data_IF_001686138786
#
_entry.id   IF_001686138786
#
_cell.length_a   1.000
_cell.length_b   1.000
_cell.length_c   1.000
_cell.angle_alpha   90.00
_cell.angle_beta   90.00
_cell.angle_gamma   90.00
#
_symmetry.space_group_name_H-M   'P 1'
#
loop_
_entity.id
_entity.type
_entity.pdbx_description
1 polymer ?
#
# COMPACT_ATOMS: atom_id res chain seq x y z
N UNK A 1 3.29 -1.41 30.36
CA UNK A 1 3.94 -0.78 29.23
C UNK A 1 4.18 0.67 29.06
N UNK A 2 4.88 1.59 29.46
CA UNK A 2 5.61 2.51 29.21
C UNK A 2 4.35 3.73 27.85
N UNK A 3 3.19 4.07 28.16
CA UNK A 3 2.71 4.85 27.10
C UNK A 3 2.95 5.85 26.22
N UNK A 4 4.37 5.50 26.04
CA UNK A 4 5.29 6.58 25.20
C UNK A 4 5.43 5.70 24.00
N UNK A 5 5.06 4.33 23.87
CA UNK A 5 5.76 3.66 22.61
C UNK A 5 4.47 3.18 21.64
N UNK A 6 3.10 3.47 21.70
CA UNK A 6 2.44 3.54 20.79
C UNK A 6 2.26 3.07 19.42
N UNK A 7 2.22 1.36 19.60
CA UNK A 7 2.71 0.58 18.52
C UNK A 7 3.93 0.78 17.89
N UNK A 8 4.73 1.40 18.10
CA UNK A 8 5.97 1.87 17.07
C UNK A 8 6.82 0.23 16.87
N UNK A 9 7.13 -0.16 18.14
CA UNK A 9 7.71 -1.62 18.42
C UNK A 9 7.02 -2.54 18.19
N UNK A 10 7.26 -3.48 17.26
CA UNK A 10 6.21 -4.54 17.27
C UNK A 10 7.17 -5.64 16.93
N UNK A 11 7.26 -6.30 18.34
CA UNK A 11 8.33 -7.73 18.58
C UNK A 11 6.88 -8.85 18.01
N UNK A 12 7.82 -9.60 17.17
CA UNK A 12 7.31 -10.95 16.87
C UNK A 12 7.89 -12.12 16.81
N UNK A 13 7.51 -13.31 17.48
CA UNK A 13 7.84 -14.12 18.51
C UNK A 13 8.10 -15.85 17.39
N UNK A 14 8.55 -15.93 16.98
CA UNK A 14 8.41 -17.41 16.26
C UNK A 14 9.46 -18.77 17.56
N UNK A 15 8.44 -19.32 17.49
CA UNK A 15 9.34 -20.82 18.12
C UNK A 15 9.17 -22.33 17.13
N UNK A 16 10.70 -22.39 16.90
CA UNK A 16 10.66 -23.18 16.24
C UNK A 16 11.13 -24.82 16.91
N UNK A 17 10.87 -25.53 16.34
CA UNK A 17 10.88 -27.34 17.09
C UNK A 17 10.72 -27.14 18.22
N UNK A 18 9.15 -26.49 18.85
CA UNK A 18 8.68 -26.84 20.31
C UNK A 18 8.84 -28.41 20.64
N UNK A 19 8.51 -29.10 20.02
CA UNK A 19 8.66 -30.64 20.30
C UNK A 19 9.97 -30.72 21.13
N UNK A 20 10.90 -30.47 20.25
CA UNK A 20 12.84 -30.55 20.95
C UNK A 20 12.58 -29.89 22.42
N UNK A 21 12.15 -28.71 22.38
CA UNK A 21 11.43 -27.87 23.78
C UNK A 21 11.13 -28.72 24.83
N UNK A 22 10.10 -29.60 24.53
CA UNK A 22 9.40 -30.85 25.57
C UNK A 22 9.97 -31.60 25.61
N UNK A 23 10.65 -31.91 24.84
CA UNK A 23 11.73 -33.62 24.76
C UNK A 23 12.58 -33.13 25.89
N UNK A 24 13.51 -31.96 25.75
CA UNK A 24 14.71 -31.21 26.64
C UNK A 24 13.75 -30.76 27.89
N UNK A 25 12.56 -30.51 28.02
CA UNK A 25 12.31 -30.25 29.61
C UNK A 25 11.26 -31.27 30.52
N UNK A 26 11.16 -32.37 29.78
CA UNK A 26 10.63 -33.79 30.40
C UNK A 26 11.22 -34.48 30.79
N UNK A 27 12.70 -35.00 29.54
CA UNK A 27 13.84 -35.88 29.70
C UNK A 27 14.87 -35.46 30.08
N UNK A 28 15.16 -33.88 30.41
CA UNK A 28 16.69 -33.55 30.55
C UNK A 28 17.80 -33.80 29.34
N UNK A 29 18.31 -33.08 29.71
CA UNK A 29 19.78 -32.89 28.14
C UNK A 29 20.00 -34.29 28.29
N UNK A 30 20.53 -35.37 29.56
CA UNK A 30 20.76 -36.31 29.64
C UNK A 30 20.18 -37.60 28.26
N UNK A 31 19.09 -37.78 28.67
CA UNK A 31 17.93 -38.29 28.24
C UNK A 31 16.49 -38.38 27.14
N UNK A 32 17.37 -37.37 26.15
CA UNK A 32 16.51 -36.92 24.94
C UNK A 32 15.65 -38.30 24.16
N UNK A 33 14.78 -37.75 24.02
CA UNK A 33 13.25 -38.95 22.99
C UNK A 33 13.78 -38.40 21.42
N UNK A 34 14.70 -37.53 20.94
CA UNK A 34 14.47 -37.23 19.58
C UNK A 34 13.14 -36.38 18.89
N UNK A 35 12.49 -36.05 20.15
CA UNK A 35 11.05 -35.59 19.70
C UNK A 35 11.34 -34.28 18.81
N UNK A 36 10.75 -34.24 17.21
CA UNK A 36 10.81 -32.90 16.28
C UNK A 36 12.20 -33.25 15.40
N UNK A 37 12.67 -34.03 16.01
CA UNK A 37 14.12 -34.13 15.09
C UNK A 37 14.00 -35.34 13.91
N UNK A 38 14.28 -35.41 12.43
CA UNK A 38 14.07 -36.23 11.91
C UNK A 38 15.39 -37.57 12.01
N UNK A 39 14.43 -38.51 11.65
CA UNK A 39 15.56 -39.83 12.16
C UNK A 39 16.11 -39.99 10.44
N UNK A 40 17.27 -39.45 10.59
CA UNK A 40 18.17 -39.77 9.35
C UNK A 40 19.09 -41.47 9.50
N UNK A 41 18.78 -42.19 8.71
CA UNK A 41 19.16 -43.80 9.19
C UNK A 41 20.64 -43.06 8.35
N UNK A 42 22.06 -44.58 9.13
CA UNK A 42 23.53 -43.79 9.00
C UNK A 42 23.07 -44.24 7.40
N UNK A 43 23.72 -43.55 6.57
CA UNK A 43 24.07 -44.33 4.88
C UNK A 43 25.15 -45.46 4.50
N UNK A 44 26.43 -45.13 5.49
CA UNK A 44 27.50 -45.75 4.82
C UNK A 44 27.51 -47.28 5.32
N UNK A 45 27.16 -48.15 4.28
CA UNK A 45 27.23 -49.92 4.27
C UNK A 45 28.35 -50.22 4.99
N UNK A 46 29.68 -49.82 4.38
CA UNK A 46 31.00 -50.38 4.54
C UNK A 46 32.14 -49.47 5.00
N UNK A 47 32.36 -49.93 5.76
CA UNK A 47 33.57 -49.06 6.62
C UNK A 47 35.08 -49.78 6.46
N UNK A 48 36.06 -49.15 6.08
CA UNK A 48 37.28 -49.48 5.26
C UNK A 48 38.03 -49.89 6.73
N UNK A 49 38.48 -51.02 6.84
CA UNK A 49 39.47 -51.27 7.96
C UNK A 49 40.52 -51.71 7.45
N UNK A 50 41.15 -51.85 6.66
CA UNK A 50 42.48 -51.90 6.20
C UNK A 50 43.31 -51.96 4.73
N UNK A 51 44.35 -51.56 4.23
CA UNK A 51 44.75 -51.80 3.31
C UNK A 51 46.02 -53.21 3.11
N UNK A 52 45.30 -54.33 2.00
CA UNK A 52 45.77 -55.55 2.27
C UNK A 52 46.75 -55.00 0.71
N UNK A 53 47.96 -54.86 0.96
CA UNK A 53 49.34 -54.43 0.18
C UNK A 53 49.26 -55.52 -0.74
N UNK A 54 49.25 -56.82 -0.33
CA UNK A 54 49.48 -57.99 -1.52
C UNK A 54 48.79 -58.27 -2.27
N UNK A 55 47.01 -57.76 -1.55
CA UNK A 55 46.04 -57.81 -2.50
C UNK A 55 45.57 -56.78 -3.52
N UNK A 56 46.55 -55.68 -3.20
CA UNK A 56 46.26 -53.85 -3.54
C UNK A 56 44.70 -53.40 -3.63
N UNK A 57 44.05 -54.01 -2.14
CA UNK A 57 42.73 -53.50 -2.02
C UNK A 57 42.53 -53.59 -0.21
N UNK A 58 41.31 -51.89 -0.72
CA UNK A 58 40.93 -52.30 0.90
C UNK A 58 39.96 -53.29 1.45
N UNK A 59 40.10 -53.81 2.36
CA UNK A 59 39.86 -54.62 3.13
C UNK A 59 38.34 -53.73 3.81
N UNK A 60 36.92 -54.03 3.88
CA UNK A 60 35.77 -53.67 4.19
C UNK A 60 34.83 -54.22 4.81
N UNK A 61 34.42 -53.74 6.00
CA UNK A 61 33.58 -54.29 7.11
C UNK A 61 32.30 -54.00 6.89
N UNK A 62 31.27 -54.88 6.99
CA UNK A 62 29.62 -54.01 7.29
C UNK A 62 29.31 -52.96 8.56
N UNK A 63 29.27 -51.87 8.07
CA UNK A 63 29.13 -51.00 9.70
C UNK A 63 27.83 -51.18 10.15
N UNK A 64 28.01 -51.74 11.63
CA UNK A 64 26.88 -52.39 12.19
C UNK A 64 25.80 -51.21 12.48
N UNK A 65 25.90 -49.49 12.39
CA UNK A 65 25.14 -48.63 12.61
C UNK A 65 24.76 -48.39 11.37
N UNK A 66 24.88 -48.93 10.15
CA UNK A 66 23.98 -49.14 8.85
C UNK A 66 22.36 -48.98 8.85
N UNK A 67 21.67 -47.97 8.63
CA UNK A 67 20.39 -48.18 8.31
C UNK A 67 19.82 -47.78 9.97
N UNK A 68 20.47 -47.71 11.19
CA UNK A 68 20.53 -47.24 12.44
C UNK A 68 19.33 -45.81 12.58
N UNK A 69 18.32 -45.66 12.85
CA UNK A 69 17.67 -44.52 13.02
C UNK A 69 18.21 -43.92 14.87
N UNK A 70 18.64 -44.79 15.39
CA UNK A 70 18.78 -44.60 16.89
C UNK A 70 19.43 -42.68 16.83
N UNK A 71 18.58 -42.04 18.18
CA UNK A 71 19.06 -40.61 17.77
C UNK A 71 20.67 -39.98 18.35
N UNK A 72 21.45 -40.79 19.08
CA UNK A 72 22.50 -41.12 19.58
C UNK A 72 23.73 -40.74 18.23
N UNK A 73 23.14 -41.50 17.33
CA UNK A 73 23.96 -41.84 15.95
C UNK A 73 23.52 -41.04 14.73
N UNK A 74 22.44 -40.49 14.93
CA UNK A 74 21.85 -39.44 14.05
C UNK A 74 23.19 -37.93 13.60
N UNK A 75 23.78 -37.84 13.09
CA UNK A 75 24.31 -36.68 13.28
C UNK A 75 23.37 -34.67 12.66
N UNK A 76 21.98 -34.90 12.58
CA UNK A 76 21.57 -33.96 12.36
C UNK A 76 20.07 -34.09 13.85
N UNK A 77 20.70 -32.54 14.76
CA UNK A 77 20.43 -32.53 16.00
C UNK A 77 19.68 -31.22 14.97
N UNK A 78 17.95 -31.38 15.37
CA UNK A 78 17.48 -30.11 15.12
C UNK A 78 17.09 -29.53 16.24
N UNK A 79 17.88 -28.21 17.01
CA UNK A 79 17.74 -28.07 18.31
C UNK A 79 16.55 -26.98 18.42
N UNK A 80 15.38 -26.55 19.42
CA UNK A 80 14.47 -25.77 19.99
C UNK A 80 15.32 -24.72 19.87
N UNK A 81 14.71 -23.47 19.03
CA UNK A 81 14.78 -22.41 18.98
C UNK A 81 13.79 -21.20 19.34
N UNK A 82 14.25 -19.93 19.88
CA UNK A 82 13.13 -18.80 20.08
C UNK A 82 13.83 -17.92 19.30
N UNK A 83 12.91 -17.54 18.21
CA UNK A 83 13.70 -16.14 17.49
C UNK A 83 12.72 -15.32 17.63
N UNK A 84 13.31 -13.85 17.75
CA UNK A 84 12.51 -12.60 18.62
C UNK A 84 12.57 -11.31 17.32
N UNK A 85 12.25 -11.19 16.54
CA UNK A 85 11.78 -9.93 15.78
C UNK A 85 11.39 -9.47 16.04
N UNK A 86 12.60 -7.54 15.85
CA UNK A 86 11.66 -6.91 16.27
C UNK A 86 11.20 -5.72 15.05
N UNK A 87 10.37 -4.95 14.70
CA UNK A 87 10.09 -4.44 14.14
C UNK A 87 9.71 -2.81 14.63
N UNK A 88 10.15 -1.74 13.97
CA UNK A 88 10.60 -0.33 14.31
C UNK A 88 9.93 0.75 13.21
N UNK A 89 8.86 1.51 13.66
CA UNK A 89 8.57 2.36 12.74
C UNK A 89 9.40 4.05 13.74
N UNK A 90 10.67 4.45 12.53
CA UNK A 90 10.75 5.54 12.95
C UNK A 90 10.34 6.86 12.59
N UNK A 91 9.38 6.73 11.33
CA UNK A 91 8.71 8.00 11.23
C UNK A 91 7.54 8.45 11.87
N UNK A 92 6.77 9.21 11.98
CA UNK A 92 5.50 9.56 12.40
C UNK A 92 4.22 8.28 11.15
N UNK A 93 2.96 8.35 11.78
CA UNK A 93 2.24 7.72 9.88
C UNK A 93 1.73 9.05 9.33
N UNK A 94 1.81 8.60 7.91
CA UNK A 94 1.91 9.46 6.62
C UNK A 94 1.09 10.24 6.88
N UNK A 95 -0.33 9.63 7.18
CA UNK A 95 -2.05 10.22 6.67
C UNK A 95 -1.62 11.26 8.17
N UNK A 96 -1.14 11.11 9.50
CA UNK A 96 -0.78 12.25 10.46
C UNK A 96 -0.18 13.42 10.05
N UNK A 97 1.07 12.72 8.98
CA UNK A 97 2.01 14.23 8.62
C UNK A 97 1.06 14.78 7.68
N UNK A 98 0.61 13.90 6.61
CA UNK A 98 -0.34 15.26 6.01
C UNK A 98 -1.20 15.96 6.35
N UNK A 99 -2.52 15.37 7.26
CA UNK A 99 -3.37 16.11 8.22
C UNK A 99 -2.71 17.30 8.79
N UNK A 100 -1.77 16.92 9.53
CA UNK A 100 -0.73 18.14 10.01
C UNK A 100 -0.42 19.15 9.15
N UNK A 101 0.34 18.77 7.87
CA UNK A 101 1.00 19.76 6.74
C UNK A 101 -0.35 20.59 6.13
N UNK A 102 -1.59 19.47 5.86
CA UNK A 102 -2.86 20.45 5.69
C UNK A 102 -3.20 21.49 6.86
N UNK A 103 -2.99 21.01 8.42
CA UNK A 103 -3.86 22.23 8.86
C UNK A 103 -2.43 23.23 9.82
N UNK A 104 -1.68 23.22 9.09
CA UNK A 104 -0.16 24.42 9.33
C UNK A 104 -0.94 25.28 8.86
N UNK A 105 -0.34 26.56 9.60
CA UNK A 105 -0.49 27.76 9.38
C UNK A 105 0.20 28.16 8.03
N UNK A 106 -0.33 28.73 7.09
CA UNK A 106 0.73 29.02 6.00
C UNK A 106 0.93 30.90 6.07
N UNK A 107 1.72 31.08 5.54
CA UNK A 107 2.62 32.65 5.93
C UNK A 107 1.83 33.06 4.71
N UNK A 108 1.21 34.48 4.55
CA UNK A 108 0.64 35.38 4.12
C UNK A 108 0.87 36.97 4.21
N UNK A 109 0.58 37.62 3.34
CA UNK A 109 1.14 39.09 3.07
C UNK A 109 1.21 39.70 4.76
N UNK A 110 -0.03 39.08 5.73
CA UNK A 110 -0.59 39.55 7.14
C UNK A 110 0.17 39.21 8.36
N UNK A 111 0.98 37.89 7.90
CA UNK A 111 1.52 36.67 8.62
C UNK A 111 1.79 35.60 8.39
N UNK A 112 1.24 34.95 9.32
CA UNK A 112 0.98 33.34 9.82
C UNK A 112 -0.38 33.09 10.27
N UNK A 113 -1.35 32.82 9.17
CA UNK A 113 -3.03 32.25 9.52
C UNK A 113 -3.50 31.16 9.35
N UNK A 114 -4.13 30.19 9.98
CA UNK A 114 -4.76 29.20 9.78
C UNK A 114 -5.38 29.38 8.48
N UNK A 115 -5.43 27.97 7.67
CA UNK A 115 -5.99 27.65 6.39
C UNK A 115 -7.62 27.95 6.53
N UNK A 116 -8.12 28.68 5.51
CA UNK A 116 -9.26 28.71 5.23
C UNK A 116 -9.87 26.92 5.01
N UNK A 117 -11.19 26.97 4.93
CA UNK A 117 -11.91 26.07 4.62
C UNK A 117 -11.86 25.46 3.37
N UNK A 118 -11.80 26.85 2.35
CA UNK A 118 -11.49 26.43 0.96
C UNK A 118 -10.45 26.10 0.30
N UNK A 119 -8.98 26.79 1.65
CA UNK A 119 -8.16 26.35 1.41
C UNK A 119 -7.39 24.53 2.06
N UNK A 120 -8.18 24.57 2.62
CA UNK A 120 -8.44 23.20 3.23
C UNK A 120 -8.57 22.25 2.44
N UNK A 121 -9.80 22.16 1.72
CA UNK A 121 -10.72 21.70 0.76
C UNK A 121 -10.15 21.64 -0.82
N UNK A 122 -8.81 22.50 -1.09
CA UNK A 122 -8.49 22.54 -2.23
C UNK A 122 -6.92 21.70 -2.09
N UNK A 123 -6.49 21.75 -0.36
CA UNK A 123 -5.17 20.68 -0.63
C UNK A 123 -5.60 19.23 -0.51
N UNK A 124 -6.57 19.15 -0.44
CA UNK A 124 -7.05 17.62 -0.76
C UNK A 124 -7.39 17.45 -1.66
N UNK A 125 -8.01 17.92 -2.47
CA UNK A 125 -8.45 17.72 -3.77
C UNK A 125 -7.16 17.89 -5.15
N UNK A 126 -5.75 18.64 -4.53
CA UNK A 126 -5.14 18.30 -5.43
C UNK A 126 -4.67 17.06 -5.43
N UNK A 127 -4.60 15.95 -4.83
CA UNK A 127 -4.27 14.50 -4.63
C UNK A 127 -5.48 13.63 -5.30
N UNK A 128 -6.45 14.25 -6.23
CA UNK A 128 -7.60 13.93 -6.72
C UNK A 128 -6.95 13.58 -7.72
N UNK A 129 -7.78 11.98 -9.07
CA UNK A 129 -7.64 11.99 -10.65
C UNK A 129 -8.50 12.19 -10.84
N UNK A 130 -8.29 12.59 -12.58
CA UNK A 130 -9.53 12.43 -13.04
C UNK A 130 -9.32 12.07 -14.40
N UNK A 131 -10.24 10.94 -14.72
CA UNK A 131 -10.24 9.98 -16.03
C UNK A 131 -10.25 10.90 -16.99
N UNK A 132 -11.85 11.50 -16.71
CA UNK A 132 -12.11 12.49 -18.13
C UNK A 132 -11.09 13.13 -18.40
N UNK A 133 -10.40 13.81 -17.46
CA UNK A 133 -9.39 15.39 -18.11
C UNK A 133 -8.09 14.83 -19.03
N UNK A 134 -7.85 13.42 -18.24
CA UNK A 134 -6.25 12.64 -18.85
C UNK A 134 -6.98 11.93 -20.33
N UNK A 135 -7.60 11.64 -20.27
CA UNK A 135 -8.26 11.60 -21.80
C UNK A 135 -8.47 12.69 -22.56
N UNK A 136 -9.47 13.80 -22.56
CA UNK A 136 -9.32 15.23 -22.62
C UNK A 136 -7.91 15.87 -23.00
N UNK A 137 -6.78 15.11 -22.72
CA UNK A 137 -5.75 15.93 -22.36
C UNK A 137 -5.10 15.19 -23.33
N UNK A 138 -4.98 13.98 -23.84
CA UNK A 138 -4.66 13.17 -24.78
C UNK A 138 -5.64 12.94 -25.64
N UNK A 139 -6.24 14.28 -26.66
CA UNK A 139 -7.55 14.54 -27.63
C UNK A 139 -6.92 14.30 -28.62
N UNK A 140 -5.36 15.08 -29.09
CA UNK A 140 -4.79 14.80 -29.86
C UNK A 140 -4.41 13.51 -30.83
N UNK A 141 -3.66 12.53 -29.41
CA UNK A 141 -3.66 11.13 -29.52
C UNK A 141 -4.45 10.09 -29.81
N UNK A 142 -5.34 10.44 -29.25
CA UNK A 142 -6.07 9.98 -29.58
C UNK A 142 -7.58 9.75 -30.68
N UNK A 143 -7.29 11.10 -30.98
CA UNK A 143 -8.45 11.67 -32.09
C UNK A 143 -9.91 11.34 -31.96
N UNK A 144 -9.99 12.28 -30.92
CA UNK A 144 -11.24 12.31 -30.32
C UNK A 144 -12.18 13.24 -31.07
N UNK A 145 -13.52 12.91 -31.22
CA UNK A 145 -14.73 13.74 -32.11
C UNK A 145 -14.57 14.94 -30.90
N UNK A 146 -15.02 15.85 -31.57
CA UNK A 146 -16.23 16.80 -30.95
C UNK A 146 -16.77 16.63 -29.59
N UNK A 147 -17.56 15.62 -30.14
CA UNK A 147 -18.60 14.61 -29.48
C UNK A 147 -18.35 14.06 -28.55
N UNK A 148 -17.16 13.63 -28.33
CA UNK A 148 -16.85 12.58 -27.21
C UNK A 148 -15.50 13.02 -26.74
N UNK A 149 -15.20 14.31 -26.71
CA UNK A 149 -14.56 15.69 -25.83
C UNK A 149 -16.13 16.26 -24.78
N UNK A 150 -16.83 17.00 -25.92
CA UNK A 150 -18.50 17.17 -25.05
C UNK A 150 -18.65 16.24 -23.97
N UNK A 151 -19.11 14.58 -24.19
CA UNK A 151 -19.35 13.88 -23.91
C UNK A 151 -18.43 13.66 -22.35
N UNK A 152 -16.79 13.72 -22.69
CA UNK A 152 -16.05 13.47 -21.36
C UNK A 152 -15.91 15.08 -20.54
N UNK A 153 -16.28 16.16 -21.33
CA UNK A 153 -16.41 17.32 -20.25
C UNK A 153 -17.63 17.37 -19.39
N UNK A 154 -18.84 16.67 -19.95
CA UNK A 154 -20.02 16.79 -18.65
C UNK A 154 -19.82 15.85 -18.09
N UNK A 155 -19.00 14.42 -18.34
CA UNK A 155 -18.87 13.56 -17.48
C UNK A 155 -17.80 14.13 -16.23
N UNK A 156 -16.58 15.18 -16.84
CA UNK A 156 -16.29 15.35 -15.71
C UNK A 156 -16.41 16.64 -14.74
N UNK A 157 -17.49 17.21 -15.45
CA UNK A 157 -18.34 18.36 -14.64
C UNK A 157 -18.98 17.61 -13.39
N UNK A 158 -19.66 16.18 -13.61
CA UNK A 158 -20.88 15.57 -12.73
C UNK A 158 -19.53 14.80 -12.00
N UNK A 159 -18.14 14.40 -12.03
CA UNK A 159 -17.67 14.13 -11.28
C UNK A 159 -16.72 15.03 -10.76
N UNK A 160 -16.57 15.54 -11.09
CA UNK A 160 -15.95 17.00 -10.05
C UNK A 160 -16.70 17.62 -9.05
N UNK A 161 -18.04 18.21 -9.50
CA UNK A 161 -18.89 18.18 -8.42
C UNK A 161 -19.19 17.35 -7.07
N UNK A 162 -19.01 16.09 -7.53
CA UNK A 162 -19.32 14.95 -6.56
C UNK A 162 -18.08 14.84 -5.78
N UNK A 163 -16.67 15.25 -6.44
CA UNK A 163 -15.94 15.23 -5.24
C UNK A 163 -15.50 16.34 -4.27
N UNK A 164 -16.28 17.50 -5.04
CA UNK A 164 -16.43 18.42 -4.31
C UNK A 164 -17.39 18.50 -3.11
N UNK A 165 -18.60 18.11 -3.25
CA UNK A 165 -19.46 17.85 -2.59
C UNK A 165 -18.84 17.09 -1.30
N UNK A 166 -18.07 15.85 -1.20
CA UNK A 166 -17.36 15.25 0.33
C UNK A 166 -16.50 15.95 0.48
N UNK A 167 -15.87 16.95 0.11
CA UNK A 167 -13.94 17.47 0.55
C UNK A 167 -14.59 18.81 0.92
N UNK A 168 -15.35 19.41 0.82
CA UNK A 168 -15.86 21.00 0.93
C UNK A 168 -16.86 20.90 2.53
N UNK A 169 -17.37 19.87 2.74
CA UNK A 169 -17.47 19.57 4.45
C UNK A 169 -16.20 19.32 4.90
N UNK A 170 -15.08 18.88 4.64
CA UNK A 170 -13.84 18.43 5.70
C UNK A 170 -13.36 19.27 5.67
N UNK A 171 -13.28 20.88 4.78
CA UNK A 171 -12.43 21.36 4.78
C UNK A 171 -13.24 22.41 5.84
N UNK A 172 -14.21 22.79 6.01
CA UNK A 172 -15.03 23.27 6.90
C UNK A 172 -15.14 22.89 8.42
N UNK A 173 -15.15 21.58 8.13
CA UNK A 173 -14.65 20.54 10.06
C UNK A 173 -13.22 20.63 10.26
N UNK A 174 -12.20 20.88 9.16
CA UNK A 174 -10.81 21.02 9.69
C UNK A 174 -10.56 22.57 10.09
N UNK A 175 -11.27 23.67 9.58
CA UNK A 175 -11.16 24.82 9.40
C UNK A 175 -11.45 25.08 11.15
N UNK A 176 -12.45 24.95 11.64
CA UNK A 176 -13.57 25.10 12.97
C UNK A 176 -12.41 24.41 13.93
N UNK A 177 -11.50 23.58 14.39
CA UNK A 177 -10.65 23.24 14.71
C UNK A 177 -9.62 23.73 15.44
N UNK A 178 -9.53 23.81 17.11
CA UNK A 178 -8.52 24.16 17.97
C UNK A 178 -7.29 23.08 17.79
N UNK A 179 -6.23 23.75 18.17
CA UNK A 179 -5.40 23.06 18.56
C UNK A 179 -4.41 22.19 17.90
N UNK A 180 -3.73 21.07 18.13
CA UNK A 180 -3.15 19.97 17.16
C UNK A 180 -4.12 19.64 17.06
N UNK A 181 -4.01 18.51 15.20
CA UNK A 181 -4.65 17.11 14.74
C UNK A 181 -4.68 16.05 15.31
N UNK A 182 -6.48 15.52 15.81
CA UNK A 182 -5.76 14.52 16.59
C UNK A 182 -6.98 13.25 16.15
N UNK A 183 -7.59 12.34 16.54
CA UNK A 183 -8.25 10.38 15.59
C UNK A 183 -9.30 11.20 15.22
N UNK A 184 -10.04 12.01 15.64
CA UNK A 184 -11.18 12.23 15.12
C UNK A 184 -11.23 13.03 13.59
N UNK A 185 -9.95 13.99 13.51
CA UNK A 185 -9.64 14.84 12.06
C UNK A 185 -9.13 13.45 11.17
N UNK A 186 -8.09 12.43 11.35
CA UNK A 186 -7.94 11.67 11.07
C UNK A 186 -8.55 10.79 10.39
N UNK A 187 -9.68 10.57 11.57
CA UNK A 187 -11.27 9.12 10.85
C UNK A 187 -11.81 10.39 9.98
N UNK A 188 -12.33 11.78 10.32
CA UNK A 188 -13.18 12.25 9.05
C UNK A 188 -11.96 12.37 7.92
N UNK A 189 -10.52 12.33 7.80
CA UNK A 189 -10.32 12.40 6.54
C UNK A 189 -9.97 11.16 5.58
N UNK A 190 -9.84 10.08 6.27
CA UNK A 190 -9.92 8.64 5.90
C UNK A 190 -11.40 8.58 5.90
N UNK A 191 -11.96 8.53 5.92
CA UNK A 191 -13.45 8.66 5.66
C UNK A 191 -13.66 8.84 4.19
N UNK A 192 -13.96 10.17 4.08
CA UNK A 192 -13.69 11.53 3.31
C UNK A 192 -12.53 9.99 2.17
N UNK A 193 -11.87 9.87 2.73
CA UNK A 193 -10.92 9.23 1.14
C UNK A 193 -11.44 8.22 0.56
N UNK A 194 -12.01 6.99 1.46
CA UNK A 194 -12.96 5.97 1.13
C UNK A 194 -13.90 6.51 0.18
N UNK A 195 -14.69 7.72 0.39
CA UNK A 195 -15.66 7.70 -0.21
C UNK A 195 -15.35 8.44 -1.32
N UNK A 196 -14.37 9.27 -1.35
CA UNK A 196 -13.66 9.86 -2.71
C UNK A 196 -13.18 8.42 -3.64
N UNK A 197 -12.70 7.18 -3.35
CA UNK A 197 -12.20 6.20 -3.74
C UNK A 197 -13.41 5.65 -4.47
N UNK A 198 -14.33 5.31 -4.10
CA UNK A 198 -15.95 4.86 -4.62
C UNK A 198 -16.19 5.68 -5.42
N UNK A 199 -16.34 7.19 -5.51
CA UNK A 199 -16.76 7.97 -6.56
C UNK A 199 -15.60 7.53 -7.58
N UNK A 200 -14.72 7.67 -7.76
CA UNK A 200 -13.10 7.44 -8.52
C UNK A 200 -13.18 6.54 -9.28
N UNK A 201 -14.04 4.99 -9.14
CA UNK A 201 -13.69 3.86 -9.34
C UNK A 201 -14.75 3.69 -10.13
N UNK A 202 -16.26 4.69 -10.32
CA UNK A 202 -17.48 5.07 -11.23
C UNK A 202 -16.62 5.52 -12.78
N UNK A 203 -16.29 6.33 -12.50
CA UNK A 203 -14.85 7.11 -14.09
C UNK A 203 -15.09 5.75 -15.19
N UNK A 204 -14.05 5.25 -14.61
CA UNK A 204 -13.42 4.03 -15.99
C UNK A 204 -14.56 3.87 -17.07
N UNK A 205 -15.50 3.16 -16.39
CA UNK A 205 -16.58 2.91 -17.25
C UNK A 205 -18.09 3.85 -18.03
N UNK A 206 -17.43 5.04 -17.21
CA UNK A 206 -18.28 6.64 -17.90
C UNK A 206 -17.74 6.90 -18.75
N UNK A 207 -16.72 6.79 -18.66
CA UNK A 207 -15.27 7.40 -19.81
C UNK A 207 -14.78 6.61 -20.91
N UNK A 208 -15.15 4.77 -20.55
CA UNK A 208 -15.29 3.93 -21.60
C UNK A 208 -16.47 4.11 -22.68
N UNK A 209 -17.69 4.72 -21.68
CA UNK A 209 -19.47 4.78 -23.19
C UNK A 209 -18.55 5.89 -24.13
N UNK A 210 -17.68 6.65 -23.65
CA UNK A 210 -17.57 8.05 -24.77
C UNK A 210 -16.29 7.74 -25.46
N UNK A 211 -15.49 6.49 -24.87
CA UNK A 211 -14.70 6.26 -26.22
C UNK A 211 -14.11 4.79 -27.05
N UNK A 212 -14.13 4.90 -28.15
CA UNK A 212 -14.12 3.65 -29.30
C UNK A 212 -13.25 2.69 -28.31
N UNK A 213 -13.43 1.32 -28.85
CA UNK A 213 -12.44 0.23 -28.22
C UNK A 213 -11.08 -0.18 -28.77
N UNK A 214 -10.84 0.97 -29.77
CA UNK A 214 -9.54 1.38 -30.61
C UNK A 214 -8.31 2.75 -29.88
N UNK A 215 -9.53 3.45 -29.27
CA UNK A 215 -9.18 4.66 -28.41
C UNK A 215 -8.54 3.97 -27.24
N UNK A 216 -9.39 2.99 -26.69
CA UNK A 216 -9.24 2.79 -25.49
C UNK A 216 -7.61 1.53 -25.23
N UNK A 217 -7.08 0.99 -26.19
CA UNK A 217 -5.63 0.06 -26.19
C UNK A 217 -4.50 1.19 -26.53
N UNK A 218 -5.04 2.29 -27.02
CA UNK A 218 -3.71 3.64 -27.11
C UNK A 218 -3.78 3.98 -25.41
N UNK A 219 -4.15 3.89 -24.72
CA UNK A 219 -3.79 4.28 -22.92
C UNK A 219 -4.07 3.47 -22.34
N UNK A 220 -2.95 2.50 -21.80
CA UNK A 220 -2.40 1.40 -21.29
C UNK A 220 -3.00 1.24 -19.68
N UNK A 221 -2.48 2.33 -19.29
CA UNK A 221 -3.69 2.66 -17.95
C UNK A 221 -4.68 2.98 -17.89
N UNK A 222 -5.51 3.05 -18.84
CA UNK A 222 -7.26 3.48 -18.92
C UNK A 222 -7.69 1.85 -18.95
N UNK A 223 -7.01 1.06 -19.84
CA UNK A 223 -7.29 -0.23 -20.28
C UNK A 223 -7.12 -0.77 -18.86
N UNK A 224 -5.74 -0.35 -17.88
CA UNK A 224 -6.07 -1.42 -16.88
C UNK A 224 -6.89 -1.27 -15.86
N UNK A 225 -6.98 0.12 -15.55
CA UNK A 225 -8.32 0.58 -15.02
C UNK A 225 -9.33 -0.60 -15.23
N UNK A 226 -9.55 -0.39 -16.69
CA UNK A 226 -11.48 -1.46 -16.49
C UNK A 226 -10.80 -2.99 -16.34
N UNK A 227 -9.54 -3.58 -16.53
CA UNK A 227 -9.34 -4.93 -15.82
C UNK A 227 -10.02 -5.08 -14.75
N UNK A 228 -9.99 -3.50 -13.35
CA UNK A 228 -9.79 -4.24 -12.12
C UNK A 228 -11.07 -4.76 -11.98
N UNK A 229 -11.51 -5.97 -11.06
CA UNK A 229 -12.59 -6.59 -10.70
C UNK A 229 -13.36 -5.47 -9.61
N UNK A 230 -14.54 -5.39 -9.48
CA UNK A 230 -15.59 -4.74 -8.80
C UNK A 230 -14.93 -5.34 -7.25
N UNK A 231 -14.30 -6.00 -6.97
CA UNK A 231 -14.01 -6.43 -5.50
C UNK A 231 -12.60 -6.14 -5.70
N UNK A 232 -11.63 -6.10 -5.96
CA UNK A 232 -10.36 -5.62 -6.26
C UNK A 232 -10.22 -4.14 -5.48
N UNK A 233 -11.20 -3.08 -6.25
CA UNK A 233 -11.53 -1.99 -6.35
C UNK A 233 -11.14 -1.37 -4.75
N UNK A 234 -11.66 -2.05 -4.68
CA UNK A 234 -11.99 -1.32 -2.87
C UNK A 234 -10.46 -1.22 -2.15
N UNK A 235 -9.51 -1.79 -2.32
CA UNK A 235 -8.11 -2.11 -2.40
C UNK A 235 -7.35 -1.40 -2.86
N UNK A 236 -7.40 -1.08 -3.87
CA UNK A 236 -7.05 -0.35 -4.89
C UNK A 236 -7.10 1.34 -5.16
N UNK A 237 -5.41 1.87 -5.15
CA UNK A 237 -5.70 3.14 -4.96
C UNK A 237 -4.82 3.37 -6.41
N UNK A 238 -4.96 4.64 -7.49
CA UNK A 238 -4.93 5.01 -8.81
C UNK A 238 -4.14 6.74 -8.38
N UNK A 239 -3.44 6.97 -8.62
CA UNK A 239 -3.24 8.61 -8.58
C UNK A 239 -1.98 8.90 -10.11
N UNK A 240 -2.73 9.57 -10.60
CA UNK A 240 -1.62 10.08 -12.04
C UNK A 240 -2.22 11.45 -12.26
N UNK A 241 -2.21 12.73 -11.43
CA UNK A 241 -2.80 13.75 -11.54
C UNK A 241 -4.03 14.09 -12.01
N UNK A 242 -3.99 15.64 -12.73
CA UNK A 242 -5.47 15.89 -13.03
C UNK A 242 -6.28 16.36 -12.24
N UNK A 243 -5.63 16.99 -10.95
CA UNK A 243 -7.04 16.65 -9.93
C UNK A 243 -8.44 17.81 -10.08
N UNK A 244 -9.21 17.45 -9.69
CA UNK A 244 -10.63 17.94 -9.61
C UNK A 244 -9.93 19.73 -9.05
N UNK A 245 -10.27 20.73 -9.68
CA UNK A 245 -10.76 21.75 -8.91
C UNK A 245 -11.46 22.55 -8.11
N UNK A 246 -10.78 23.37 -7.05
CA UNK A 246 -11.83 24.00 -5.82
C UNK A 246 -12.87 24.51 -6.78
N UNK A 247 -12.78 25.22 -7.70
CA UNK A 247 -13.59 26.23 -8.64
C UNK A 247 -13.45 25.57 -10.25
N UNK A 248 -14.76 25.28 -10.95
CA UNK A 248 -14.46 25.36 -12.22
C UNK A 248 -13.29 26.02 -13.18
N UNK A 249 -12.51 26.19 -13.74
CA UNK A 249 -11.92 26.89 -14.57
C UNK A 249 -12.74 26.96 -15.62
N UNK A 250 -13.08 28.53 -15.81
CA UNK A 250 -13.69 29.26 -17.25
C UNK A 250 -12.83 28.38 -18.49
N UNK A 251 -14.14 28.27 -19.14
CA UNK A 251 -13.39 27.45 -20.79
C UNK A 251 -12.62 28.57 -21.08
N UNK A 252 -11.41 28.29 -21.39
CA UNK A 252 -10.25 29.16 -22.32
C UNK A 252 -11.21 28.94 -23.58
N UNK A 253 -12.03 30.60 -23.61
CA UNK A 253 -13.02 30.36 -25.10
C UNK A 253 -13.94 30.90 -24.79
N UNK A 254 -14.75 31.36 -23.44
CA UNK A 254 -15.74 32.42 -23.43
C UNK A 254 -16.08 33.49 -22.56
N UNK A 255 -14.42 33.90 -22.63
CA UNK A 255 -14.50 35.50 -22.37
C UNK A 255 -13.77 36.55 -23.38
N UNK A 256 -14.45 36.66 -24.12
CA UNK A 256 -14.68 37.96 -24.92
C UNK A 256 -15.75 38.26 -25.48
N UNK A 257 -16.19 39.70 -24.39
CA UNK A 257 -16.91 40.13 -24.39
C UNK A 257 -17.68 41.46 -23.16
N UNK A 258 -17.06 41.27 -22.07
CA UNK A 258 -17.34 42.12 -21.27
C UNK A 258 -16.32 43.20 -21.25
N UNK A 259 -16.95 44.43 -21.54
CA UNK A 259 -16.63 46.16 -21.89
C UNK A 259 -16.30 46.12 -20.23
N UNK A 260 -14.77 47.14 -20.39
CA UNK A 260 -14.37 47.76 -19.80
C UNK A 260 -15.01 49.36 -19.32
N UNK A 261 -15.84 49.17 -18.58
CA UNK A 261 -16.17 50.83 -17.94
C UNK A 261 -15.34 51.45 -17.45
N UNK A 262 -14.20 52.21 -18.02
CA UNK A 262 -13.13 52.90 -16.85
C UNK A 262 -14.20 54.37 -16.16
N UNK A 263 -14.20 54.15 -15.47
CA UNK A 263 -14.31 55.31 -14.16
C UNK A 263 -13.48 56.16 -14.12
N UNK A 264 -13.00 57.15 -15.06
CA UNK A 264 -11.52 58.22 -14.22
C UNK A 264 -11.42 58.55 -12.65
N UNK A 265 -10.76 58.82 -11.98
CA UNK A 265 -10.78 60.08 -11.15
C UNK A 265 -9.33 60.28 -11.18
#
# INVERSE_FOLDING_TARGET
>A
MPQRWNGRLVPNVYLQNVLAGIDQAIHGNGSLRGWGSQAAPDPVLLVPRGFDAAASRFRYDVNPRFGSTRQGNSLGRDPFRIVIDFSMNLSTDFNLQQLRRAVEPVRNSRGWELRSADSLAAFYLTNTSSVHKLLIRETDSLFLSKAQVAALQKADSVYSSRVRSIYAPLGQFLSQRGGAPGKTEMDSVKAVQKAYWKIFWEQPEIAAEAVSAAQRELIPMFKSMLLVPAKDREQSQWQFGNPVTFADKPVAGAAAGGVQIRQAR
#
